data_IF_394402259339
#
_entry.id   IF_394402259339
#
_cell.length_a   1.000
_cell.length_b   1.000
_cell.length_c   1.000
_cell.angle_alpha   90.00
_cell.angle_beta   90.00
_cell.angle_gamma   90.00
#
_symmetry.space_group_name_H-M   'P 1'
#
loop_
_entity.id
_entity.type
_entity.pdbx_description
1 polymer ?
#
# COMPACT_ATOMS: atom_id res chain seq x y z
N UNK A 1 -20.42 -8.48 5.54
CA UNK A 1 -21.96 -8.03 5.34
C UNK A 1 -22.85 -8.62 4.45
N UNK A 2 -22.24 -8.36 3.15
CA UNK A 2 -22.92 -8.26 2.13
C UNK A 2 -22.90 -10.07 1.67
N UNK A 3 -21.82 -10.73 2.21
CA UNK A 3 -22.03 -11.99 1.39
C UNK A 3 -22.62 -13.17 2.63
N UNK A 4 -22.95 -12.42 3.42
CA UNK A 4 -23.32 -12.94 5.12
C UNK A 4 -25.19 -12.94 4.68
N UNK A 5 -25.15 -11.97 4.15
CA UNK A 5 -27.15 -11.42 4.19
C UNK A 5 -27.46 -11.79 1.97
N UNK A 6 -25.72 -12.59 1.93
CA UNK A 6 -26.66 -12.93 -0.10
C UNK A 6 -26.90 -11.69 -1.07
N UNK A 7 -26.22 -10.26 -0.59
CA UNK A 7 -26.68 -8.94 -0.92
C UNK A 7 -25.22 -8.53 -2.00
N UNK A 8 -25.71 -8.23 -3.56
CA UNK A 8 -24.53 -7.38 -4.64
C UNK A 8 -25.04 -6.45 -4.65
N UNK A 9 -24.24 -5.90 -3.99
CA UNK A 9 -24.08 -4.04 -4.09
C UNK A 9 -24.75 -3.35 -5.06
N UNK A 10 -25.05 -2.33 -5.37
CA UNK A 10 -24.84 -1.76 -6.38
C UNK A 10 -23.47 -0.80 -7.17
N UNK A 11 -23.46 -0.89 -8.44
CA UNK A 11 -22.23 -0.35 -9.14
C UNK A 11 -21.59 1.22 -8.57
N UNK A 12 -22.65 2.20 -7.76
CA UNK A 12 -22.87 3.12 -7.35
C UNK A 12 -21.85 3.22 -5.88
N UNK A 13 -22.90 2.18 -5.19
CA UNK A 13 -22.25 1.28 -3.75
C UNK A 13 -20.72 1.18 -3.97
N UNK A 14 -20.51 0.41 -4.80
CA UNK A 14 -18.92 -0.57 -5.10
C UNK A 14 -18.18 0.98 -5.42
N UNK A 15 -18.19 1.55 -6.55
CA UNK A 15 -17.22 3.33 -6.71
C UNK A 15 -16.97 3.66 -5.52
N UNK A 16 -18.53 4.24 -4.55
CA UNK A 16 -17.96 4.92 -3.16
C UNK A 16 -17.13 4.16 -2.35
N UNK A 17 -17.24 3.02 -1.77
CA UNK A 17 -16.41 2.16 -1.19
C UNK A 17 -14.85 1.90 -1.53
N UNK A 18 -14.32 1.99 -3.01
CA UNK A 18 -13.14 1.76 -3.73
C UNK A 18 -12.74 3.35 -3.68
N UNK A 19 -13.46 4.85 -3.56
CA UNK A 19 -13.56 5.63 -3.27
C UNK A 19 -12.96 6.08 -1.82
N UNK A 20 -13.29 5.80 -0.80
CA UNK A 20 -13.22 5.75 0.38
C UNK A 20 -11.80 4.93 0.92
N UNK A 21 -11.80 3.93 0.30
CA UNK A 21 -10.44 2.97 0.46
C UNK A 21 -9.24 3.51 -0.10
N UNK A 22 -9.52 3.94 -1.54
CA UNK A 22 -8.53 5.20 -1.79
C UNK A 22 -8.17 6.35 -1.33
N UNK A 23 -8.91 7.05 -0.70
CA UNK A 23 -8.85 8.29 0.50
C UNK A 23 -7.85 7.57 1.75
N UNK A 24 -8.48 6.03 2.36
CA UNK A 24 -8.06 5.64 3.34
C UNK A 24 -6.27 5.18 3.02
N UNK A 25 -5.75 4.70 1.71
CA UNK A 25 -4.68 4.08 0.90
C UNK A 25 -4.15 5.34 1.16
N UNK A 26 -4.38 6.55 0.42
CA UNK A 26 -3.62 7.63 0.41
C UNK A 26 -3.28 8.58 1.67
N UNK A 27 -3.86 8.56 2.89
CA UNK A 27 -3.66 8.87 3.92
C UNK A 27 -2.74 8.32 4.65
N UNK A 28 -3.20 7.11 4.83
CA UNK A 28 -2.31 6.36 5.19
C UNK A 28 -0.59 5.51 4.56
N UNK A 29 -0.30 6.47 3.60
CA UNK A 29 1.04 5.87 2.91
C UNK A 29 1.45 7.44 3.34
N UNK A 30 0.61 8.63 3.64
CA UNK A 30 1.08 9.93 3.25
C UNK A 30 1.72 10.08 5.21
N UNK A 31 1.18 9.09 6.15
CA UNK A 31 0.89 8.88 7.26
C UNK A 31 2.35 8.03 7.47
N UNK A 32 2.50 7.20 6.62
CA UNK A 32 3.78 6.00 7.07
C UNK A 32 5.19 7.39 6.18
N UNK A 33 4.55 7.09 5.19
CA UNK A 33 6.17 8.18 4.89
C UNK A 33 6.56 9.45 5.62
N UNK A 34 5.38 10.02 5.61
CA UNK A 34 5.81 11.90 6.18
C UNK A 34 6.29 11.63 7.87
N UNK A 35 5.16 11.11 8.31
CA UNK A 35 5.56 11.23 9.64
C UNK A 35 6.32 9.84 10.38
N UNK A 36 6.79 8.58 10.10
CA UNK A 36 7.37 7.53 10.09
C UNK A 36 8.43 7.73 9.40
N UNK A 37 8.77 7.68 8.26
CA UNK A 37 10.26 7.07 7.67
C UNK A 37 10.22 8.34 7.15
N UNK A 38 9.68 9.42 6.74
CA UNK A 38 10.64 10.70 6.93
C UNK A 38 12.13 10.85 7.71
N UNK A 39 11.52 10.75 8.56
CA UNK A 39 12.25 11.28 9.70
C UNK A 39 13.73 10.89 9.71
N UNK A 40 13.68 9.33 9.20
CA UNK A 40 15.06 8.48 9.18
C UNK A 40 15.45 8.87 7.76
N UNK A 41 15.09 8.70 7.18
CA UNK A 41 15.49 9.17 5.00
C UNK A 41 16.05 10.69 5.13
N UNK A 42 15.36 11.39 6.15
CA UNK A 42 15.86 12.54 5.22
C UNK A 42 16.71 13.54 6.43
N UNK A 43 16.79 13.05 7.75
CA UNK A 43 16.94 13.41 9.01
C UNK A 43 18.73 12.76 8.79
N UNK A 44 18.21 11.23 8.51
CA UNK A 44 19.19 10.51 8.47
C UNK A 44 18.71 9.63 9.77
N UNK A 45 19.60 8.26 9.45
CA UNK A 45 19.13 7.03 10.19
C UNK A 45 20.23 7.28 11.66
N UNK A 46 21.06 7.77 11.99
CA UNK A 46 22.21 8.17 12.47
C UNK A 46 21.74 9.20 13.33
N UNK A 47 20.71 9.81 13.15
CA UNK A 47 20.78 11.37 13.36
C UNK A 47 20.04 11.15 14.84
N UNK A 48 20.50 12.24 15.93
CA UNK A 48 19.91 12.57 17.04
C UNK A 48 18.79 11.98 17.60
N UNK A 49 18.65 10.80 18.53
CA UNK A 49 16.90 10.62 18.11
C UNK A 49 16.42 11.53 19.44
N UNK A 50 16.58 12.43 19.67
CA UNK A 50 16.09 13.47 20.10
C UNK A 50 15.47 14.35 18.93
N UNK A 51 15.51 14.60 18.10
CA UNK A 51 15.65 15.01 16.41
C UNK A 51 14.62 14.65 15.69
N UNK A 52 14.98 12.75 15.57
CA UNK A 52 14.60 12.38 14.74
C UNK A 52 13.15 11.70 14.73
N UNK A 53 12.43 12.54 14.49
CA UNK A 53 11.16 12.27 14.45
C UNK A 53 10.23 13.59 13.87
N UNK A 54 9.01 13.42 13.66
CA UNK A 54 8.00 14.40 12.90
C UNK A 54 8.02 15.64 13.19
N UNK A 55 8.61 16.67 14.68
CA UNK A 55 8.90 17.95 14.90
C UNK A 55 10.32 18.36 14.20
N UNK A 56 11.28 17.70 14.41
CA UNK A 56 12.43 17.82 13.66
C UNK A 56 12.71 17.93 11.98
N UNK A 57 11.53 16.95 11.84
CA UNK A 57 11.43 17.15 10.25
C UNK A 57 10.47 18.44 9.77
N UNK A 58 9.61 19.07 10.53
CA UNK A 58 9.04 20.03 10.34
C UNK A 58 9.73 21.13 10.68
N UNK A 59 11.08 21.58 11.87
CA UNK A 59 11.54 22.23 11.88
C UNK A 59 13.21 22.14 10.85
N UNK A 60 13.20 21.13 10.06
CA UNK A 60 14.83 21.40 9.02
C UNK A 60 14.02 21.20 7.58
N UNK A 61 12.65 20.50 7.08
CA UNK A 61 12.22 20.43 6.00
C UNK A 61 10.50 21.28 6.29
N UNK A 62 10.25 22.22 6.50
CA UNK A 62 9.13 22.40 7.60
C UNK A 62 8.44 22.62 5.60
N UNK A 63 8.29 22.52 4.24
CA UNK A 63 7.83 22.27 3.22
C UNK A 63 7.32 20.85 3.25
N UNK A 64 8.36 20.56 3.29
CA UNK A 64 7.87 18.87 3.10
C UNK A 64 7.17 18.18 4.40
N UNK A 65 7.30 18.26 5.34
CA UNK A 65 6.33 18.11 6.56
C UNK A 65 4.95 18.61 6.23
N UNK A 66 5.02 19.98 5.89
CA UNK A 66 3.77 20.57 5.50
C UNK A 66 2.98 19.97 4.45
N UNK A 67 3.44 19.51 3.14
CA UNK A 67 3.11 19.03 2.04
C UNK A 67 2.61 17.52 2.86
N UNK A 68 3.29 16.59 3.45
CA UNK A 68 2.85 15.58 3.79
C UNK A 68 1.87 15.75 5.08
N UNK A 69 1.67 16.53 5.91
CA UNK A 69 0.31 17.06 6.44
C UNK A 69 -1.16 17.18 5.42
N UNK A 70 -0.85 17.82 5.07
CA UNK A 70 -2.03 18.07 3.58
C UNK A 70 -2.16 16.88 2.53
N UNK A 71 -1.02 15.97 2.15
CA UNK A 71 -2.09 14.91 1.73
C UNK A 71 -2.54 13.67 2.60
N UNK A 72 -2.31 13.60 3.87
CA UNK A 72 -2.75 12.80 4.80
C UNK A 72 -4.02 13.28 5.17
N UNK A 73 -4.32 14.92 5.48
CA UNK A 73 -5.19 15.94 5.24
C UNK A 73 -6.82 15.15 4.37
N UNK A 74 -6.02 15.05 3.06
CA UNK A 74 -6.93 15.11 1.73
C UNK A 74 -7.65 13.55 1.52
N UNK A 75 -6.93 12.55 2.15
CA UNK A 75 -7.25 11.69 2.08
C UNK A 75 -8.33 11.12 3.36
N UNK A 76 -8.21 12.10 4.88
CA UNK A 76 -8.93 11.60 5.90
C UNK A 76 -10.12 12.86 5.64
N UNK A 77 -10.18 13.53 4.71
CA UNK A 77 -11.38 14.59 4.33
C UNK A 77 -12.09 13.47 3.06
N UNK A 78 -11.87 12.95 1.96
CA UNK A 78 -12.23 11.67 1.27
C UNK A 78 -13.33 11.03 2.50
N UNK A 79 -12.59 10.42 3.26
CA UNK A 79 -13.21 9.31 3.97
C UNK A 79 -14.50 10.36 4.93
N UNK A 80 -14.06 10.97 5.88
CA UNK A 80 -15.12 12.70 5.99
C UNK A 80 -16.58 12.75 5.14
N UNK A 81 -16.14 13.28 4.12
CA UNK A 81 -16.91 13.51 3.26
C UNK A 81 -18.01 12.31 2.92
N UNK A 82 -17.29 10.77 2.88
CA UNK A 82 -18.55 9.94 2.60
C UNK A 82 -19.02 9.77 3.86
N UNK A 83 -18.27 9.57 4.75
CA UNK A 83 -18.32 8.60 6.20
C UNK A 83 -19.02 9.49 7.44
N UNK A 84 -18.61 10.83 6.82
CA UNK A 84 -19.18 11.66 8.32
C UNK A 84 -18.01 11.55 9.46
N UNK A 85 -17.54 10.77 9.30
CA UNK A 85 -16.45 10.83 9.97
C UNK A 85 -14.98 10.36 9.61
N UNK A 86 -13.90 10.81 10.00
CA UNK A 86 -12.26 10.33 9.57
C UNK A 86 -11.78 8.99 10.10
N UNK A 87 -12.73 8.76 11.31
CA UNK A 87 -12.46 7.48 11.95
C UNK A 87 -13.32 6.91 12.46
N UNK A 88 -13.29 5.62 11.98
CA UNK A 88 -14.25 4.71 12.59
C UNK A 88 -15.44 4.80 11.44
N UNK A 89 -15.38 5.59 10.43
CA UNK A 89 -17.25 5.64 9.69
C UNK A 89 -18.12 4.43 9.73
N UNK A 90 -19.06 4.74 10.33
CA UNK A 90 -19.85 3.75 10.04
C UNK A 90 -20.89 3.89 8.72
N UNK A 91 -20.09 4.34 7.69
CA UNK A 91 -20.64 4.85 6.30
C UNK A 91 -21.07 3.29 5.46
N UNK A 92 -20.43 2.04 5.56
CA UNK A 92 -20.64 0.92 4.76
C UNK A 92 -21.57 0.08 5.09
N UNK A 93 -22.44 -0.55 4.89
CA UNK A 93 -23.66 -1.38 5.53
C UNK A 93 -24.11 -2.79 4.77
N UNK A 94 -24.46 -3.49 4.92
CA UNK A 94 -24.92 -4.45 3.93
C UNK A 94 -25.83 -4.07 3.14
N UNK A 95 -25.40 -4.35 1.54
CA UNK A 95 -26.22 -3.96 0.68
C UNK A 95 -25.70 -2.67 -0.21
N UNK A 96 -24.70 -1.38 0.12
CA UNK A 96 -24.35 -0.69 -0.43
C UNK A 96 -23.39 0.41 0.89
N UNK A 97 -23.99 1.43 0.81
CA UNK A 97 -23.67 2.83 1.16
C UNK A 97 -24.93 3.66 2.09
N UNK A 98 -24.76 3.99 2.80
CA UNK A 98 -26.41 4.75 3.24
C UNK A 98 -26.45 6.02 2.85
N UNK A 99 -25.46 7.02 2.26
CA UNK A 99 -26.05 8.32 1.81
C UNK A 99 -24.98 8.27 0.78
N UNK A 100 -25.53 8.74 -0.53
CA UNK A 100 -24.76 9.29 -1.51
C UNK A 100 -23.93 10.18 -1.54
N UNK A 101 -22.93 10.39 -2.10
CA UNK A 101 -21.84 11.37 -2.30
C UNK A 101 -22.45 12.60 -2.88
N UNK A 102 -22.09 13.84 -2.09
CA UNK A 102 -23.19 14.95 -2.87
C UNK A 102 -21.77 15.69 -3.92
N UNK A 103 -22.36 16.24 -4.93
CA UNK A 103 -21.86 16.97 -5.50
C UNK A 103 -20.25 18.16 -5.67
N UNK A 104 -21.03 19.02 -4.69
CA UNK A 104 -20.13 19.36 -4.04
C UNK A 104 -18.28 18.86 -3.30
N UNK A 105 -18.65 17.80 -3.03
CA UNK A 105 -17.94 16.71 -2.36
C UNK A 105 -16.48 16.47 -3.56
N UNK A 106 -17.69 15.71 -4.75
CA UNK A 106 -16.50 15.69 -5.70
C UNK A 106 -15.90 16.56 -6.09
N UNK A 107 -16.12 17.91 -6.42
CA UNK A 107 -15.82 18.86 -6.98
C UNK A 107 -14.52 19.44 -5.95
N UNK A 108 -14.99 19.42 -4.71
CA UNK A 108 -13.30 19.56 -3.47
C UNK A 108 -12.63 18.55 -3.44
N UNK A 109 -12.95 17.70 -3.78
CA UNK A 109 -11.85 16.23 -3.89
C UNK A 109 -11.20 16.63 -5.44
N UNK A 110 -11.76 16.78 -6.53
CA UNK A 110 -11.30 17.12 -8.33
C UNK A 110 -10.48 18.30 -8.08
N UNK A 111 -10.82 19.49 -6.89
CA UNK A 111 -10.01 20.91 -6.96
C UNK A 111 -8.83 20.53 -6.34
N UNK A 112 -8.22 19.21 -5.25
CA UNK A 112 -7.51 19.31 -4.17
C UNK A 112 -6.56 18.04 -4.73
N UNK A 113 -6.65 17.36 -6.04
CA UNK A 113 -6.08 16.93 -6.83
C UNK A 113 -4.54 16.90 -7.50
N UNK A 114 -4.77 18.30 -7.62
CA UNK A 114 -3.11 19.18 -8.15
C UNK A 114 -2.69 18.93 -7.30
N UNK A 115 -2.37 19.00 -5.99
CA UNK A 115 -1.42 19.39 -4.46
C UNK A 115 -1.10 18.25 -4.50
N UNK A 116 -2.67 17.21 -4.12
CA UNK A 116 -2.07 16.23 -3.61
C UNK A 116 -0.89 14.91 -4.97
N UNK A 117 -1.46 15.09 -6.03
CA UNK A 117 -0.17 14.95 -7.08
C UNK A 117 1.00 15.42 -7.03
N UNK A 118 1.03 17.35 -6.86
CA UNK A 118 2.56 18.02 -6.26
C UNK A 118 3.17 16.85 -5.11
N UNK A 119 2.53 16.94 -3.88
CA UNK A 119 3.17 15.97 -3.02
C UNK A 119 3.10 14.93 -3.12
N UNK A 120 2.88 14.28 -3.73
CA UNK A 120 3.08 12.47 -4.29
C UNK A 120 4.63 12.72 -5.00
N UNK A 121 4.71 13.79 -6.42
CA UNK A 121 5.61 13.94 -6.33
C UNK A 121 7.44 14.39 -6.26
N UNK A 122 6.88 15.28 -4.93
CA UNK A 122 7.87 15.37 -4.23
C UNK A 122 8.36 14.59 -3.11
N UNK A 123 7.18 13.80 -3.10
CA UNK A 123 8.02 12.55 -2.01
C UNK A 123 8.46 11.24 -2.92
N UNK A 124 8.34 11.32 -4.17
CA UNK A 124 8.90 10.31 -4.61
C UNK A 124 10.53 11.04 -5.39
N UNK A 125 10.70 12.13 -5.55
CA UNK A 125 12.14 12.91 -5.86
C UNK A 125 12.57 12.73 -5.07
N UNK A 126 12.56 12.92 -3.28
CA UNK A 126 13.41 13.18 -2.39
C UNK A 126 13.42 11.82 -1.60
N UNK A 127 12.78 10.84 -2.41
CA UNK A 127 12.88 9.19 -1.77
C UNK A 127 14.03 8.85 -3.16
N UNK A 128 13.89 9.09 -4.51
CA UNK A 128 14.99 8.68 -5.17
C UNK A 128 15.97 9.04 -5.21
N UNK A 129 16.07 10.37 -4.85
CA UNK A 129 17.68 11.61 -4.49
C UNK A 129 18.27 11.17 -3.79
N UNK A 130 17.33 10.06 -2.41
CA UNK A 130 18.12 9.45 -1.07
C UNK A 130 18.83 8.39 -1.40
N UNK A 131 17.99 7.42 -2.49
CA UNK A 131 18.67 6.39 -2.58
C UNK A 131 20.47 6.05 -3.02
N UNK A 132 21.31 6.74 -3.40
CA UNK A 132 22.12 6.92 -3.74
C UNK A 132 23.19 7.00 -2.05
N UNK A 133 22.30 7.45 -1.26
CA UNK A 133 22.61 7.52 0.27
C UNK A 133 22.68 5.97 1.06
N UNK A 134 22.00 5.04 0.48
CA UNK A 134 21.40 3.93 1.34
C UNK A 134 21.53 3.02 0.51
N UNK A 135 22.56 2.95 0.01
CA UNK A 135 22.89 1.18 -1.10
C UNK A 135 23.26 0.13 -0.11
N UNK A 136 23.93 0.64 1.14
CA UNK A 136 24.35 -0.36 1.97
C UNK A 136 23.27 -1.12 2.70
N UNK A 137 22.18 0.01 3.05
CA UNK A 137 20.92 -0.32 4.13
C UNK A 137 19.94 -0.95 2.57
N UNK A 138 19.51 -0.87 1.55
CA UNK A 138 19.03 -1.69 0.45
C UNK A 138 19.85 -2.75 0.25
N UNK A 139 20.73 -3.37 0.53
CA UNK A 139 21.36 -4.37 0.28
C UNK A 139 21.24 -5.28 1.56
N UNK A 140 21.08 -4.24 2.83
CA UNK A 140 21.26 -5.33 3.73
C UNK A 140 20.13 -5.57 4.79
N UNK A 141 18.69 -4.51 4.40
CA UNK A 141 17.72 -4.10 5.08
C UNK A 141 16.73 -5.16 4.63
N UNK A 142 16.90 -6.52 4.92
CA UNK A 142 16.08 -7.61 3.89
C UNK A 142 16.00 -7.75 2.51
N UNK A 143 16.84 -7.72 2.27
CA UNK A 143 16.82 -8.64 0.95
C UNK A 143 17.18 -10.22 0.66
N UNK A 144 16.03 -10.99 0.62
CA UNK A 144 15.70 -12.41 0.15
C UNK A 144 14.98 -12.39 -0.78
N UNK A 145 14.73 -14.21 -0.75
CA UNK A 145 14.43 -14.59 -1.51
C UNK A 145 13.05 -14.62 -1.11
N UNK A 146 11.37 -14.53 -2.00
CA UNK A 146 10.07 -14.27 -1.01
C UNK A 146 9.46 -15.06 -1.75
N UNK A 147 8.18 -15.18 -1.15
CA UNK A 147 6.96 -15.22 -1.52
C UNK A 147 6.16 -14.30 -1.81
N UNK A 148 5.13 -13.57 -3.31
CA UNK A 148 4.40 -12.85 -2.77
C UNK A 148 3.41 -12.46 -3.31
N UNK A 149 2.65 -12.14 -2.44
CA UNK A 149 0.93 -11.95 -2.71
C UNK A 149 0.02 -11.05 -2.30
N UNK A 150 -0.68 -10.68 -3.73
CA UNK A 150 -1.70 -9.48 -3.56
C UNK A 150 -2.72 -9.92 -3.90
N UNK A 151 -3.75 -8.79 -4.16
CA UNK A 151 -5.39 -8.55 -4.98
C UNK A 151 -4.70 -8.37 -6.57
N UNK A 152 -5.28 -8.94 -7.76
CA UNK A 152 -5.31 -8.39 -8.75
C UNK A 152 -6.70 -8.47 -9.53
N UNK A 153 -6.93 -7.49 -10.09
CA UNK A 153 -8.32 -7.06 -11.11
C UNK A 153 -8.49 -8.83 -11.80
N UNK A 154 -9.97 -8.92 -12.80
CA UNK A 154 -9.95 -9.92 -13.41
C UNK A 154 -8.83 -10.06 -14.84
N UNK A 155 -8.27 -8.88 -15.20
CA UNK A 155 -7.20 -8.78 -16.37
C UNK A 155 -5.83 -9.07 -15.52
N UNK A 156 -5.63 -8.91 -14.40
CA UNK A 156 -4.38 -8.84 -13.90
C UNK A 156 -3.56 -7.35 -13.02
N UNK A 157 -4.44 -6.59 -13.21
CA UNK A 157 -4.45 -5.41 -12.72
C UNK A 157 -3.89 -5.34 -11.11
N UNK A 158 -3.36 -4.13 -10.60
CA UNK A 158 -3.24 -3.51 -9.44
C UNK A 158 -4.62 -2.97 -8.88
N UNK A 159 -4.99 -4.00 -8.00
CA UNK A 159 -6.04 -4.15 -7.12
C UNK A 159 -6.45 -3.92 -5.56
N UNK A 160 -6.94 -2.80 -4.96
CA UNK A 160 -6.85 -2.85 -3.75
C UNK A 160 -8.10 -2.85 -2.64
N UNK A 161 -9.15 -3.54 -3.69
CA UNK A 161 -10.54 -3.31 -2.79
C UNK A 161 -10.89 -4.67 -3.23
N UNK A 162 -11.57 -5.22 -4.25
CA UNK A 162 -12.07 -6.34 -4.75
C UNK A 162 -11.42 -7.06 -5.97
N UNK A 163 -11.19 -8.36 -5.99
CA UNK A 163 -10.67 -8.81 -6.91
C UNK A 163 -10.19 -10.43 -6.29
N UNK A 164 -9.11 -10.79 -7.10
CA UNK A 164 -8.54 -12.27 -7.01
C UNK A 164 -7.00 -12.43 -6.29
N UNK A 165 -6.83 -12.98 -5.96
CA UNK A 165 -5.80 -13.79 -5.03
C UNK A 165 -4.79 -14.06 -6.01
N UNK A 166 -3.25 -13.78 -5.90
CA UNK A 166 -2.33 -14.29 -6.75
C UNK A 166 -1.15 -13.85 -6.15
N UNK A 167 -0.48 -15.01 -5.95
CA UNK A 167 0.97 -15.43 -5.37
C UNK A 167 1.93 -15.56 -6.74
N UNK A 168 3.06 -15.13 -6.27
CA UNK A 168 4.04 -15.07 -7.02
C UNK A 168 5.36 -15.69 -6.72
N UNK A 169 6.22 -16.42 -7.11
CA UNK A 169 7.72 -16.77 -6.76
C UNK A 169 8.90 -15.56 -6.82
N UNK A 170 9.88 -15.72 -5.99
CA UNK A 170 11.23 -14.51 -5.99
C UNK A 170 11.65 -14.57 -7.35
N UNK A 171 11.11 -15.83 -8.71
CA UNK A 171 11.63 -15.37 -10.18
C UNK A 171 10.30 -14.78 -10.98
N UNK A 172 9.59 -14.19 -10.09
CA UNK A 172 8.47 -14.50 -11.03
C UNK A 172 7.07 -14.66 -11.39
N UNK A 173 7.26 -16.30 -11.45
CA UNK A 173 6.47 -17.16 -11.82
C UNK A 173 5.24 -17.76 -10.49
N UNK A 174 4.33 -17.58 -11.47
CA UNK A 174 2.82 -17.23 -10.79
C UNK A 174 2.74 -18.66 -10.34
N UNK A 175 2.73 -19.41 -9.39
CA UNK A 175 2.01 -19.65 -8.14
C UNK A 175 0.69 -20.17 -8.01
N UNK A 176 -0.04 -19.14 -8.02
CA UNK A 176 -1.53 -19.39 -7.84
C UNK A 176 -2.07 -17.61 -8.65
N UNK A 177 -3.10 -18.13 -9.56
CA UNK A 177 -3.64 -17.26 -10.37
C UNK A 177 -5.01 -16.84 -9.89
N UNK A 178 -5.52 -15.67 -9.72
CA UNK A 178 -7.00 -15.61 -9.76
C UNK A 178 -7.73 -16.62 -8.95
N UNK A 179 -7.21 -16.61 -7.64
CA UNK A 179 -7.99 -17.44 -6.95
C UNK A 179 -9.13 -16.46 -5.95
N UNK A 180 -10.79 -17.12 -5.58
CA UNK A 180 -11.22 -15.99 -5.49
C UNK A 180 -11.03 -15.78 -4.10
N UNK A 181 -11.10 -14.85 -3.23
CA UNK A 181 -10.85 -14.69 -2.01
C UNK A 181 -11.47 -15.43 -1.08
N UNK A 182 -12.89 -15.59 -1.07
CA UNK A 182 -13.63 -16.72 0.02
C UNK A 182 -12.93 -18.12 -0.57
N UNK A 183 -11.97 -18.38 -0.95
CA UNK A 183 -10.95 -19.69 -1.03
C UNK A 183 -9.90 -19.32 -0.54
N UNK A 184 -9.69 -18.59 -0.24
CA UNK A 184 -8.06 -18.33 0.59
C UNK A 184 -7.56 -19.57 1.64
N UNK A 185 -8.56 -20.28 2.63
CA UNK A 185 -8.23 -21.47 3.31
C UNK A 185 -7.23 -22.31 2.51
N UNK A 186 -7.61 -22.59 1.18
CA UNK A 186 -6.78 -23.40 0.69
C UNK A 186 -5.33 -23.36 0.34
N UNK A 187 -5.37 -21.81 0.14
CA UNK A 187 -3.60 -21.78 0.23
C UNK A 187 -2.60 -21.04 1.33
N UNK A 188 -3.36 -20.33 2.35
CA UNK A 188 -3.34 -20.11 3.77
C UNK A 188 -2.98 -20.79 5.08
N UNK A 189 -1.75 -21.42 4.89
CA UNK A 189 -1.69 -21.42 6.55
C UNK A 189 -1.37 -20.65 7.37
N UNK A 190 -1.52 -20.82 9.00
CA UNK A 190 -0.69 -19.79 9.79
C UNK A 190 -0.58 -20.78 10.67
N UNK A 191 1.02 -20.50 11.63
CA UNK A 191 1.61 -20.97 12.49
C UNK A 191 1.43 -20.30 13.87
N UNK A 192 1.88 -20.76 15.03
CA UNK A 192 1.84 -20.00 16.19
C UNK A 192 3.27 -20.43 16.97
N UNK A 193 3.59 -19.64 17.31
CA UNK A 193 5.05 -19.79 17.97
C UNK A 193 4.95 -19.02 19.55
N UNK A 194 5.58 -19.58 20.00
CA UNK A 194 5.27 -19.67 21.76
C UNK A 194 5.57 -18.27 22.22
N UNK A 195 7.19 -17.55 21.46
CA UNK A 195 7.55 -16.24 21.94
C UNK A 195 6.85 -14.99 21.24
N UNK A 196 5.46 -15.20 20.24
CA UNK A 196 4.45 -14.24 19.45
C UNK A 196 3.25 -14.64 19.95
N UNK A 197 2.75 -13.33 19.91
CA UNK A 197 1.22 -13.01 20.09
C UNK A 197 0.58 -13.38 18.06
N UNK A 198 1.64 -12.61 17.60
CA UNK A 198 2.00 -12.76 16.04
C UNK A 198 2.01 -13.94 15.53
N UNK A 199 1.11 -14.13 14.95
CA UNK A 199 0.50 -15.90 13.80
C UNK A 199 2.16 -15.51 12.97
N UNK A 200 2.15 -16.48 12.36
CA UNK A 200 3.13 -16.50 11.06
C UNK A 200 2.19 -17.57 10.14
N UNK A 201 1.17 -16.53 9.21
CA UNK A 201 1.00 -17.27 8.04
C UNK A 201 1.63 -17.46 6.76
N UNK A 202 1.47 -18.35 6.01
CA UNK A 202 2.59 -18.90 5.40
C UNK A 202 1.79 -19.84 3.87
N UNK A 203 2.14 -19.80 2.81
CA UNK A 203 1.62 -20.57 1.50
C UNK A 203 1.51 -21.64 2.20
N UNK A 204 0.33 -22.64 2.13
CA UNK A 204 0.18 -23.95 2.72
C UNK A 204 0.68 -25.25 1.58
N UNK A 205 0.68 -25.04 0.52
CA UNK A 205 1.12 -26.20 -0.70
C UNK A 205 2.84 -26.45 -0.23
N UNK A 206 3.78 -24.99 0.23
CA UNK A 206 5.02 -25.51 1.03
C UNK A 206 5.42 -25.40 2.16
N UNK A 207 4.01 -25.24 3.21
CA UNK A 207 4.51 -25.71 4.25
C UNK A 207 5.23 -24.56 5.28
N UNK A 208 4.93 -24.47 6.39
CA UNK A 208 5.59 -23.77 7.62
C UNK A 208 6.97 -23.91 7.51
N UNK A 209 7.63 -25.13 7.43
CA UNK A 209 9.06 -25.89 7.98
C UNK A 209 10.46 -25.10 6.90
N UNK A 210 11.10 -24.88 7.79
CA UNK A 210 12.54 -23.73 6.88
C UNK A 210 12.02 -22.58 6.33
N UNK A 211 10.94 -21.88 6.60
CA UNK A 211 10.17 -21.21 5.94
C UNK A 211 9.84 -20.77 4.16
N UNK A 212 9.99 -21.89 3.95
CA UNK A 212 9.70 -22.51 2.48
C UNK A 212 8.11 -21.52 1.98
N UNK A 213 7.48 -21.57 2.39
CA UNK A 213 5.97 -21.00 2.83
C UNK A 213 5.99 -19.60 2.69
N UNK A 214 6.65 -19.23 3.33
CA UNK A 214 6.70 -17.17 3.78
C UNK A 214 6.60 -17.01 2.53
N UNK A 215 6.09 -16.00 2.89
CA UNK A 215 5.18 -14.37 1.59
C UNK A 215 5.53 -13.16 2.33
N UNK A 216 5.57 -12.44 1.42
CA UNK A 216 5.32 -10.97 1.49
C UNK A 216 3.99 -10.62 1.14
N UNK A 217 3.51 -9.77 2.00
CA UNK A 217 2.50 -8.77 1.29
C UNK A 217 2.56 -7.19 1.19
N UNK A 218 1.51 -6.33 1.15
CA UNK A 218 1.68 -5.01 1.11
C UNK A 218 2.02 -4.53 -0.07
N UNK A 219 2.72 -2.83 -0.11
CA UNK A 219 2.93 -2.46 -1.35
C UNK A 219 4.19 -2.76 -2.35
N UNK A 220 5.45 -2.96 -1.72
CA UNK A 220 5.92 -4.06 -2.82
C UNK A 220 5.42 -5.08 -3.41
N UNK A 221 4.89 -6.09 -2.57
CA UNK A 221 4.40 -7.40 -3.13
C UNK A 221 2.68 -7.36 -4.14
N UNK A 222 2.08 -6.19 -4.18
CA UNK A 222 1.34 -5.51 -4.91
C UNK A 222 1.98 -5.35 -6.01
N UNK A 223 3.39 -4.41 -6.60
CA UNK A 223 3.46 -4.51 -7.54
C UNK A 223 4.57 -5.64 -8.12
N UNK A 224 4.81 -6.06 -7.36
CA UNK A 224 5.42 -7.79 -7.98
C UNK A 224 3.92 -8.63 -8.65
N UNK A 225 3.31 -8.59 -8.01
CA UNK A 225 2.04 -9.58 -8.33
C UNK A 225 1.28 -9.17 -9.61
N UNK A 226 1.05 -7.73 -9.79
CA UNK A 226 -0.01 -7.16 -10.74
C UNK A 226 1.19 -7.32 -12.27
N UNK A 227 0.23 -6.93 -13.35
CA UNK A 227 0.82 -7.32 -14.54
C UNK A 227 0.84 -5.62 -15.00
N UNK A 228 0.15 -4.89 -14.35
CA UNK A 228 0.08 -3.24 -14.75
C UNK A 228 -0.71 -2.45 -13.61
N UNK A 229 -0.19 -1.39 -13.63
CA UNK A 229 -0.34 -0.13 -12.53
C UNK A 229 -2.00 0.34 -12.84
N UNK A 230 -2.55 0.68 -14.08
CA UNK A 230 -3.79 0.70 -14.35
C UNK A 230 -4.29 2.24 -14.31
N UNK A 231 -3.36 3.06 -14.07
CA UNK A 231 -2.78 4.68 -14.33
C UNK A 231 -1.53 5.13 -15.04
N UNK A 232 -1.86 6.03 -16.16
CA UNK A 232 -0.30 6.16 -16.75
C UNK A 232 1.03 6.56 -16.03
N UNK A 233 0.39 7.48 -14.99
CA UNK A 233 1.53 8.15 -13.81
C UNK A 233 2.46 6.79 -13.03
N UNK A 234 1.17 6.30 -11.95
CA UNK A 234 1.53 4.55 -11.47
C UNK A 234 1.90 3.80 -12.49
N UNK A 235 1.94 3.73 -13.51
CA UNK A 235 2.25 2.96 -14.57
C UNK A 235 4.18 2.92 -14.77
N UNK A 236 4.46 4.34 -15.24
CA UNK A 236 5.86 5.05 -14.97
C UNK A 236 6.75 4.87 -14.22
N UNK A 237 5.89 4.99 -12.56
CA UNK A 237 6.20 4.48 -11.54
C UNK A 237 6.89 3.05 -11.47
N UNK A 238 5.88 1.92 -11.74
CA UNK A 238 6.03 1.01 -11.28
C UNK A 238 7.13 0.55 -12.26
N UNK A 239 7.26 0.83 -13.57
CA UNK A 239 8.28 0.28 -14.70
C UNK A 239 9.70 0.64 -13.88
N UNK A 240 9.81 1.83 -13.45
CA UNK A 240 11.25 2.39 -12.75
C UNK A 240 10.92 1.89 -11.54
N UNK A 241 10.28 1.12 -10.50
CA UNK A 241 10.50 0.54 -9.34
C UNK A 241 10.91 -0.98 -9.83
N UNK A 242 10.47 -1.51 -10.94
CA UNK A 242 10.75 -3.10 -11.66
C UNK A 242 12.44 -3.23 -11.91
N UNK A 243 12.87 -1.90 -12.22
CA UNK A 243 14.06 -2.11 -12.70
C UNK A 243 15.21 -2.23 -11.93
N UNK A 244 14.68 -1.99 -10.05
CA UNK A 244 15.46 -2.07 -9.11
C UNK A 244 15.44 -3.83 -8.94
N UNK A 245 15.09 -4.76 -9.55
CA UNK A 245 14.68 -6.12 -9.54
C UNK A 245 15.81 -6.94 -10.64
N UNK A 246 17.24 -7.31 -9.72
CA UNK A 246 17.67 -8.22 -10.41
C UNK A 246 17.56 -9.08 -11.46
N UNK A 247 18.24 -8.74 -12.89
CA UNK A 247 17.99 -9.49 -13.94
C UNK A 247 16.36 -10.07 -14.29
N UNK A 248 15.49 -9.17 -14.07
CA UNK A 248 14.17 -8.74 -14.00
C UNK A 248 13.29 -9.51 -13.46
N UNK A 249 13.96 -9.84 -12.19
CA UNK A 249 13.17 -10.53 -10.97
C UNK A 249 12.05 -9.95 -10.11
N UNK A 250 11.20 -10.56 -9.43
CA UNK A 250 10.29 -9.53 -9.02
C UNK A 250 11.86 -8.13 -7.67
N UNK A 251 11.28 -7.53 -6.93
CA UNK A 251 12.13 -6.45 -6.36
C UNK A 251 11.99 -7.05 -5.37
N UNK A 252 12.87 -7.49 -4.34
CA UNK A 252 13.23 -7.97 -2.99
C UNK A 252 13.49 -7.51 -1.72
N UNK A 253 14.60 -6.37 -1.83
CA UNK A 253 14.83 -5.65 -0.98
C UNK A 253 13.60 -4.76 -0.17
N UNK A 254 13.57 -4.65 1.34
CA UNK A 254 12.74 -4.63 2.44
C UNK A 254 12.59 -3.27 2.37
N UNK A 255 13.89 -2.14 2.02
CA UNK A 255 13.88 -0.94 1.93
C UNK A 255 12.60 -0.22 0.33
N UNK A 256 12.47 -1.14 -0.35
CA UNK A 256 12.06 -0.21 -1.52
C UNK A 256 10.58 -0.56 -1.61
N UNK A 257 9.94 -1.08 0.09
CA UNK A 257 8.47 -0.97 0.65
C UNK A 257 8.33 0.86 0.30
N UNK A 258 9.40 1.70 1.11
CA UNK A 258 9.01 2.71 1.09
C UNK A 258 8.59 3.25 -0.84
N UNK A 259 9.52 2.97 -1.76
CA UNK A 259 9.41 3.35 -2.92
C UNK A 259 7.98 2.79 -3.73
N UNK A 260 7.55 1.47 -3.77
CA UNK A 260 6.31 0.74 -3.80
C UNK A 260 4.67 2.01 -2.82
N UNK A 261 5.07 2.12 -2.06
CA UNK A 261 3.94 3.15 -1.03
C UNK A 261 3.67 4.31 -1.78
N UNK A 262 4.68 5.08 -2.39
CA UNK A 262 4.75 6.50 -2.97
C UNK A 262 3.93 5.89 -4.33
#
# INVERSE_FOLDING_TARGET
>A
GDAILLTRIPETAAKLRRLMNWGQLTQSHALSFFHLSAPDLLLGMESDPGARHVVGLIQKYPDVARAGIRLRQFGQDIIRMLGGKSVHPAWTVPGGVREPMQAADREEIERRLPEAFDTIYLALNLLKDSFAKFDQEVQTYGDFPSLFMGLVTADGGLEHYDGFLRVVDSTGRILVDKLPPHRFREIIGEAVEPWSYLKFPYYKPLGYENGAGMYRVGPLARLNVCDFAGTPRAEREMREFRNLGHQGKPVSSSFHYHYARL
#
